data_IF_824528182766
#
_entry.id   IF_824528182766
#
_cell.length_a   1.000
_cell.length_b   1.000
_cell.length_c   1.000
_cell.angle_alpha   90.00
_cell.angle_beta   90.00
_cell.angle_gamma   90.00
#
_symmetry.space_group_name_H-M   'P 1'
#
loop_
_entity.id
_entity.type
_entity.pdbx_description
1 polymer ?
#
# COMPACT_ATOMS: atom_id res chain seq x y z
N UNK A 1 0.84 -7.68 -9.55
CA UNK A 1 1.56 -9.05 -9.23
C UNK A 1 2.80 -9.16 -8.90
N UNK A 2 2.84 -10.13 -7.66
CA UNK A 2 4.16 -10.40 -6.97
C UNK A 2 4.88 -10.71 -7.33
N UNK A 3 6.30 -9.90 -7.41
CA UNK A 3 7.54 -10.28 -8.68
C UNK A 3 7.97 -11.86 -7.36
N UNK A 4 8.24 -12.29 -7.81
CA UNK A 4 9.06 -13.36 -7.22
C UNK A 4 10.41 -13.93 -7.51
N UNK A 5 11.37 -14.29 -6.80
CA UNK A 5 12.72 -14.57 -7.39
C UNK A 5 13.28 -16.30 -7.00
N UNK A 6 13.45 -17.22 -7.82
CA UNK A 6 14.47 -18.18 -6.83
C UNK A 6 15.91 -17.83 -6.95
N UNK A 7 16.49 -17.41 -5.90
CA UNK A 7 17.79 -17.90 -5.17
C UNK A 7 18.49 -18.84 -6.17
N UNK A 8 19.45 -18.68 -6.59
CA UNK A 8 20.43 -19.85 -7.60
C UNK A 8 22.17 -19.73 -6.95
N UNK A 9 22.73 -19.00 -5.83
CA UNK A 9 23.38 -19.36 -5.51
C UNK A 9 23.58 -18.24 -3.80
N UNK A 10 24.55 -19.26 -3.03
CA UNK A 10 25.17 -18.18 -1.67
C UNK A 10 25.78 -17.09 -1.92
N UNK A 11 25.73 -15.89 -1.56
CA UNK A 11 26.21 -14.53 -1.83
C UNK A 11 25.58 -13.96 -3.40
N UNK A 12 24.66 -14.06 -4.12
CA UNK A 12 23.70 -13.80 -5.20
C UNK A 12 23.06 -12.28 -4.03
N UNK A 13 23.55 -11.27 -5.25
CA UNK A 13 22.57 -10.01 -4.67
C UNK A 13 21.27 -10.07 -5.73
N UNK A 14 20.29 -9.99 -4.81
CA UNK A 14 19.07 -9.71 -5.24
C UNK A 14 18.81 -7.98 -4.78
N UNK A 15 18.48 -7.50 -5.65
CA UNK A 15 17.85 -5.71 -5.90
C UNK A 15 16.56 -5.71 -5.51
N UNK A 16 15.77 -5.26 -4.87
CA UNK A 16 14.52 -4.96 -4.75
C UNK A 16 14.49 -3.20 -5.34
N UNK A 17 13.04 -3.13 -6.16
CA UNK A 17 13.01 -1.44 -6.40
C UNK A 17 11.60 -1.55 -5.69
N UNK A 18 11.40 -0.05 -5.21
CA UNK A 18 10.31 0.55 -4.84
C UNK A 18 9.92 1.61 -5.61
N UNK A 19 8.82 1.75 -6.59
CA UNK A 19 8.60 3.03 -7.49
C UNK A 19 7.32 3.84 -6.25
N UNK A 20 7.90 5.26 -5.76
CA UNK A 20 7.07 5.83 -4.92
C UNK A 20 6.74 7.10 -5.63
N UNK A 21 5.68 6.93 -5.92
CA UNK A 21 4.49 7.76 -6.51
C UNK A 21 3.69 9.15 -5.42
N UNK A 22 4.26 10.71 -5.41
CA UNK A 22 3.46 11.14 -5.15
C UNK A 22 1.95 11.28 -5.66
N UNK A 23 0.93 10.70 -5.73
CA UNK A 23 -0.59 11.09 -6.06
C UNK A 23 -1.16 12.19 -5.92
N UNK A 24 -0.63 12.73 -4.69
CA UNK A 24 -1.46 13.63 -3.87
C UNK A 24 -1.43 15.52 -4.34
N UNK A 25 -1.70 16.34 -4.09
CA UNK A 25 -1.37 17.62 -4.32
C UNK A 25 -0.58 18.44 -3.36
N UNK A 26 0.25 17.82 -2.79
CA UNK A 26 0.92 18.61 -1.23
C UNK A 26 2.18 18.10 -1.85
N UNK A 27 3.52 18.51 -2.15
CA UNK A 27 4.69 17.80 -1.90
C UNK A 27 5.13 17.06 -0.29
N UNK A 28 6.04 16.10 -0.96
CA UNK A 28 6.12 15.31 0.51
C UNK A 28 7.90 15.09 1.00
N UNK A 29 7.96 14.88 2.37
CA UNK A 29 9.83 15.29 2.37
C UNK A 29 9.52 13.99 3.60
N UNK A 30 11.06 13.66 3.36
CA UNK A 30 11.44 12.43 4.70
C UNK A 30 10.49 10.70 4.00
N UNK A 31 11.30 10.70 3.11
CA UNK A 31 10.37 9.47 2.28
C UNK A 31 11.13 8.63 2.39
N UNK A 32 10.89 7.28 3.44
CA UNK A 32 11.04 5.95 3.69
C UNK A 32 10.34 4.83 3.23
N UNK A 33 11.05 4.01 3.01
CA UNK A 33 10.71 1.90 2.79
C UNK A 33 10.42 1.77 4.32
N UNK A 34 9.48 1.04 4.26
CA UNK A 34 9.07 -0.02 5.63
C UNK A 34 8.94 -0.92 5.27
N UNK A 35 9.99 -2.00 5.71
CA UNK A 35 9.94 -3.34 4.95
C UNK A 35 8.57 -4.27 5.55
N UNK A 36 8.02 -5.08 5.24
CA UNK A 36 6.67 -5.75 5.76
C UNK A 36 7.19 -7.37 5.71
N UNK A 37 6.23 -8.39 4.59
CA UNK A 37 6.68 -9.17 4.97
C UNK A 37 8.01 -9.48 3.75
N UNK A 38 8.68 -10.65 4.24
CA UNK A 38 9.85 -11.24 3.58
C UNK A 38 10.20 -12.56 3.77
N UNK A 39 10.19 -13.24 2.39
CA UNK A 39 10.59 -14.67 2.58
C UNK A 39 12.22 -15.45 3.03
N UNK A 40 12.85 -14.59 2.69
CA UNK A 40 14.62 -14.46 2.66
C UNK A 40 14.53 -15.33 4.45
N UNK A 41 14.96 -16.12 4.22
CA UNK A 41 16.53 -17.16 5.58
C UNK A 41 17.32 -16.08 6.15
N UNK A 42 17.71 -14.77 5.72
CA UNK A 42 18.97 -14.19 5.77
C UNK A 42 18.07 -12.35 6.83
N UNK A 43 19.10 -11.93 7.15
CA UNK A 43 19.12 -10.29 7.11
C UNK A 43 17.76 -10.05 6.29
N UNK A 44 16.86 -9.12 6.78
CA UNK A 44 16.16 -8.50 6.09
C UNK A 44 16.90 -7.19 5.34
N UNK A 45 16.50 -6.98 4.14
CA UNK A 45 17.51 -5.54 3.39
C UNK A 45 16.84 -4.82 3.73
N UNK A 46 18.01 -3.41 3.84
CA UNK A 46 17.77 -1.93 4.05
C UNK A 46 17.32 -0.53 3.25
N UNK A 47 16.24 -0.58 3.06
CA UNK A 47 15.76 0.35 1.69
C UNK A 47 16.21 1.49 1.66
N UNK A 48 16.83 2.06 0.64
CA UNK A 48 17.74 3.55 0.48
C UNK A 48 16.82 3.90 -0.38
N UNK A 49 16.05 5.79 0.05
CA UNK A 49 15.65 6.67 -1.33
C UNK A 49 16.31 7.48 -1.01
N UNK A 50 16.20 8.30 -2.68
CA UNK A 50 16.63 9.40 -2.66
C UNK A 50 16.57 10.61 -1.69
N UNK A 51 17.14 11.62 -1.40
CA UNK A 51 17.40 12.45 -0.43
C UNK A 51 16.85 13.66 -1.16
N UNK A 52 15.38 13.54 -1.66
CA UNK A 52 14.83 14.41 -2.46
C UNK A 52 13.65 14.89 -2.21
N UNK A 53 12.89 16.00 -2.29
CA UNK A 53 11.59 16.46 -2.20
C UNK A 53 10.47 15.86 -3.63
N UNK A 54 9.49 14.77 -2.75
CA UNK A 54 8.79 14.47 -3.69
C UNK A 54 7.86 15.03 -4.35
N UNK A 55 7.51 16.10 -5.12
CA UNK A 55 6.59 17.01 -5.57
C UNK A 55 5.20 16.30 -6.48
N UNK A 56 4.20 16.89 -6.18
CA UNK A 56 2.45 15.96 -6.67
C UNK A 56 2.99 15.72 -8.01
N UNK A 57 2.37 14.70 -8.47
CA UNK A 57 2.32 13.40 -9.42
C UNK A 57 3.85 13.02 -9.84
N UNK A 58 5.47 14.08 -9.18
CA UNK A 58 6.57 13.31 -9.68
C UNK A 58 6.71 11.34 -9.14
N UNK A 59 7.53 11.02 -9.09
CA UNK A 59 8.03 9.29 -8.49
C UNK A 59 9.04 9.70 -8.65
N UNK A 60 10.11 8.56 -7.80
CA UNK A 60 11.40 8.09 -7.94
C UNK A 60 11.19 6.38 -7.27
N UNK A 61 12.44 5.68 -7.32
CA UNK A 61 12.68 4.94 -7.08
C UNK A 61 13.75 4.79 -5.52
N UNK A 62 13.23 3.64 -4.82
CA UNK A 62 13.94 3.52 -3.49
C UNK A 62 13.99 1.68 -3.98
N UNK A 63 15.67 1.79 -3.19
CA UNK A 63 16.37 0.52 -3.63
C UNK A 63 16.62 -0.64 -1.74
N UNK A 64 16.70 -1.75 -1.83
CA UNK A 64 17.04 -2.63 -1.08
C UNK A 64 18.18 -3.83 -1.69
N UNK A 65 18.97 -4.09 -1.03
CA UNK A 65 19.74 -4.84 -1.23
C UNK A 65 19.80 -6.92 -0.76
N UNK A 66 19.43 -7.37 -0.76
CA UNK A 66 19.44 -8.77 -0.60
C UNK A 66 20.50 -9.17 -0.38
N UNK A 67 21.26 -10.15 0.55
CA UNK A 67 22.26 -11.01 0.09
C UNK A 67 21.82 -12.76 0.05
N UNK A 68 21.48 -13.59 -0.58
CA UNK A 68 20.94 -14.88 -0.37
C UNK A 68 21.97 -15.82 0.23
N UNK A 69 21.27 -16.07 1.36
CA UNK A 69 22.16 -17.25 2.02
C UNK A 69 21.77 -18.61 1.65
N UNK A 70 22.68 -19.52 2.44
CA UNK A 70 22.41 -21.34 1.86
C UNK A 70 20.46 -21.97 2.13
N UNK A 71 20.41 -21.06 3.17
CA UNK A 71 18.04 -21.59 3.36
C UNK A 71 17.74 -21.00 2.13
N UNK A 72 18.06 -20.18 1.69
CA UNK A 72 17.14 -19.62 0.88
C UNK A 72 17.53 -20.96 -0.84
N UNK A 73 18.32 -21.45 -0.92
CA UNK A 73 18.65 -22.13 -1.84
C UNK A 73 17.42 -23.61 -2.19
N UNK A 74 16.59 -23.82 -0.92
CA UNK A 74 15.70 -25.16 -0.92
C UNK A 74 14.49 -24.80 -0.58
N UNK A 75 14.55 -23.39 -0.49
CA UNK A 75 12.98 -22.53 -0.10
C UNK A 75 12.68 -22.25 -1.08
N UNK A 76 11.26 -21.82 -1.25
CA UNK A 76 10.39 -21.05 -2.25
C UNK A 76 10.92 -19.62 -2.59
N UNK A 77 10.57 -19.03 -3.51
CA UNK A 77 10.79 -17.84 -4.01
C UNK A 77 11.08 -16.60 -3.29
N UNK A 78 11.97 -15.90 -3.33
CA UNK A 78 11.90 -14.78 -2.40
C UNK A 78 11.33 -13.82 -3.16
N UNK A 79 10.24 -13.41 -1.76
CA UNK A 79 9.51 -11.76 -1.83
C UNK A 79 9.29 -11.53 -1.10
N UNK A 80 9.18 -9.70 -1.25
CA UNK A 80 9.53 -9.02 0.06
C UNK A 80 7.86 -8.02 -0.30
N UNK A 81 7.52 -7.49 0.75
CA UNK A 81 6.73 -6.50 0.58
C UNK A 81 6.80 -5.14 1.44
N UNK A 82 6.23 -4.31 1.30
CA UNK A 82 6.48 -3.21 2.10
C UNK A 82 6.10 -1.76 2.08
N UNK A 83 5.55 -0.83 2.47
CA UNK A 83 4.99 0.26 2.49
C UNK A 83 5.99 1.86 2.39
N UNK A 84 5.40 2.56 1.91
CA UNK A 84 5.81 3.73 1.80
C UNK A 84 5.39 4.86 2.57
N UNK A 85 6.32 5.67 3.80
CA UNK A 85 6.04 6.68 4.62
C UNK A 85 6.62 8.06 4.14
N UNK A 86 6.05 9.08 4.50
CA UNK A 86 6.87 10.41 4.24
C UNK A 86 5.75 11.60 4.97
N UNK A 87 6.23 12.37 5.13
CA UNK A 87 6.13 13.64 5.80
C UNK A 87 5.39 15.17 4.83
N UNK A 88 4.54 15.66 5.08
CA UNK A 88 3.99 17.02 4.22
C UNK A 88 5.00 18.20 4.98
N UNK A 89 4.94 19.22 4.26
CA UNK A 89 5.78 20.43 5.11
C UNK A 89 5.20 21.18 6.39
N UNK A 90 4.16 20.45 6.64
CA UNK A 90 2.85 20.78 7.95
C UNK A 90 3.95 19.52 9.48
N UNK A 91 4.48 18.44 8.89
CA UNK A 91 4.84 17.50 9.60
C UNK A 91 3.77 16.49 9.81
N UNK A 92 2.89 16.58 9.02
CA UNK A 92 1.65 15.06 8.98
C UNK A 92 2.52 14.07 8.34
N UNK A 93 2.78 13.04 8.67
CA UNK A 93 2.93 11.71 8.09
C UNK A 93 1.40 11.03 7.55
N UNK A 94 2.32 10.65 6.25
CA UNK A 94 1.32 10.11 5.00
C UNK A 94 2.12 8.84 5.15
N UNK A 95 1.12 7.25 4.86
CA UNK A 95 1.82 5.79 4.75
C UNK A 95 0.85 5.11 3.44
N UNK A 96 1.77 4.73 2.71
CA UNK A 96 0.90 4.28 1.44
C UNK A 96 0.12 2.84 1.80
N UNK A 97 -0.82 2.49 0.86
CA UNK A 97 -0.91 0.93 0.63
C UNK A 97 0.31 0.01 1.20
N UNK A 98 0.48 -1.05 1.39
CA UNK A 98 1.27 -2.03 1.33
C UNK A 98 1.40 -2.84 0.20
N UNK A 99 2.70 -2.58 -0.94
CA UNK A 99 2.82 -2.76 -1.84
C UNK A 99 3.94 -4.60 -1.76
N UNK A 100 4.16 -4.97 -2.78
CA UNK A 100 4.87 -6.14 -3.27
C UNK A 100 6.11 -5.78 -4.02
N UNK A 101 7.81 -5.97 -3.63
CA UNK A 101 8.71 -5.27 -4.10
C UNK A 101 9.10 -5.98 -6.07
N UNK A 102 9.70 -5.12 -7.01
CA UNK A 102 9.85 -5.98 -7.91
C UNK A 102 11.38 -6.24 -8.10
N UNK A 103 11.45 -7.23 -8.55
CA UNK A 103 12.79 -7.81 -8.64
C UNK A 103 13.44 -7.68 -10.07
N UNK A 104 14.70 -7.26 -10.14
CA UNK A 104 15.18 -6.80 -11.60
C UNK A 104 15.12 -7.41 -12.83
N UNK A 105 14.63 -7.44 -13.24
CA UNK A 105 14.43 -6.57 -14.92
C UNK A 105 13.44 -6.16 -15.29
N UNK A 106 13.26 -4.73 -15.38
CA UNK A 106 13.18 -3.73 -15.74
C UNK A 106 11.43 -3.10 -15.75
N UNK A 107 10.59 -3.52 -14.19
CA UNK A 107 9.70 -3.18 -13.71
C UNK A 107 9.75 -2.30 -12.54
N UNK A 108 9.09 -1.38 -11.95
CA UNK A 108 9.43 -1.09 -10.60
C UNK A 108 7.74 -1.24 -10.15
N UNK A 109 7.97 -1.63 -8.79
CA UNK A 109 6.76 -1.82 -7.77
C UNK A 109 6.05 -0.03 -8.05
N UNK A 110 4.91 0.08 -7.89
CA UNK A 110 4.50 1.39 -7.67
C UNK A 110 3.76 1.21 -6.36
N UNK A 111 4.36 1.91 -5.66
CA UNK A 111 3.97 2.51 -4.19
C UNK A 111 3.34 3.58 -4.23
N UNK A 112 1.83 3.71 -3.93
CA UNK A 112 0.93 5.10 -4.08
C UNK A 112 0.85 5.92 -2.70
N UNK A 113 1.72 6.81 -2.55
CA UNK A 113 1.24 7.78 -1.18
C UNK A 113 -0.09 8.67 -1.42
N UNK A 114 -1.00 8.37 -0.59
CA UNK A 114 -2.31 8.92 -1.18
C UNK A 114 -2.48 9.58 0.81
N UNK A 115 -2.77 10.85 1.15
CA UNK A 115 -3.58 11.71 1.88
C UNK A 115 -3.51 13.08 1.29
N UNK A 116 -4.68 13.17 1.56
CA UNK A 116 -4.82 14.99 1.70
C UNK A 116 -5.43 15.85 2.64
N UNK A 117 -4.93 16.46 3.04
CA UNK A 117 -5.18 16.75 4.54
C UNK A 117 -6.63 17.38 4.25
N UNK A 118 -7.44 17.08 5.89
CA UNK A 118 -8.71 17.34 6.04
C UNK A 118 -8.41 17.10 8.00
N UNK A 119 -8.99 18.06 8.56
CA UNK A 119 -9.40 18.18 9.94
C UNK A 119 -10.11 17.09 10.57
N UNK A 120 -10.03 16.57 10.85
CA UNK A 120 -10.41 15.98 12.61
C UNK A 120 -11.81 14.88 12.16
N UNK A 121 -11.46 13.96 13.20
CA UNK A 121 -12.73 12.94 13.33
C UNK A 121 -12.02 11.38 12.66
N UNK A 122 -11.82 10.28 13.75
CA UNK A 122 -11.93 8.98 13.49
C UNK A 122 -13.16 8.55 13.96
N UNK A 123 -13.89 8.23 13.52
CA UNK A 123 -15.39 7.31 13.80
C UNK A 123 -15.15 6.20 12.82
N UNK A 124 -14.72 5.33 14.05
CA UNK A 124 -15.02 3.93 13.50
C UNK A 124 -16.41 3.82 13.74
N UNK A 125 -16.92 3.19 12.54
CA UNK A 125 -18.22 2.20 12.21
C UNK A 125 -17.63 1.24 11.57
N UNK A 126 -18.25 -0.09 11.92
CA UNK A 126 -18.13 -1.33 11.34
C UNK A 126 -19.40 -0.77 11.16
N UNK A 127 -20.40 -1.35 10.09
CA UNK A 127 -21.32 -2.13 10.35
C UNK A 127 -21.53 -2.85 9.16
N UNK A 128 -21.97 -4.30 9.71
CA UNK A 128 -22.24 -5.21 8.76
C UNK A 128 -23.98 -5.23 8.22
N UNK A 129 -24.49 -6.20 7.21
CA UNK A 129 -25.81 -6.47 6.85
C UNK A 129 -26.80 -6.46 5.89
N UNK A 130 -26.63 -7.10 5.54
CA UNK A 130 -28.23 -7.67 4.70
C UNK A 130 -29.07 -6.77 3.31
N UNK A 131 -28.98 -7.94 2.17
CA UNK A 131 -29.91 -7.79 1.09
C UNK A 131 -31.07 -7.79 1.46
N UNK A 132 -32.03 -7.07 0.79
CA UNK A 132 -33.14 -7.58 0.14
C UNK A 132 -33.61 -6.64 -0.58
N UNK A 133 -34.15 -6.78 -1.91
CA UNK A 133 -34.95 -6.16 -3.06
C UNK A 133 -36.04 -7.38 -4.14
N UNK A 134 -37.27 -8.06 -2.84
CA UNK A 134 -38.39 -8.45 -3.74
C UNK A 134 -39.46 -7.26 -3.50
N UNK A 135 -39.57 -6.56 -3.69
CA UNK A 135 -41.00 -6.49 -3.93
C UNK A 135 -41.78 -6.69 -5.02
N UNK A 136 -42.84 -7.35 -3.83
CA UNK A 136 -44.19 -8.03 -4.78
C UNK A 136 -45.65 -7.80 -3.68
N UNK A 137 -46.69 -7.05 -4.40
CA UNK A 137 -47.92 -7.21 -3.74
C UNK A 137 -48.60 -6.17 -3.09
N UNK A 138 -49.07 -5.19 -3.55
CA UNK A 138 -50.45 -5.18 -4.53
C UNK A 138 -51.06 -4.72 -3.26
N UNK A 139 -52.17 -3.86 -3.69
CA UNK A 139 -53.53 -3.44 -3.11
C UNK A 139 -53.78 -3.30 -1.59
N UNK A 140 -54.71 -1.98 -1.40
CA UNK A 140 -55.68 -1.46 -1.57
C UNK A 140 -56.78 -1.45 -0.35
N UNK A 141 -56.90 -0.70 0.26
CA UNK A 141 -58.01 -0.05 0.66
C UNK A 141 -58.01 0.87 1.96
N UNK A 142 -58.41 2.50 1.94
CA UNK A 142 -59.42 2.85 1.78
C UNK A 142 -60.03 3.26 2.83
N UNK A 143 -60.44 4.79 3.57
CA UNK A 143 -61.05 5.10 4.12
C UNK A 143 -61.33 5.07 5.56
N UNK A 144 -61.00 6.63 6.09
CA UNK A 144 -61.85 7.35 6.42
C UNK A 144 -61.91 7.25 8.31
N UNK A 145 -61.31 8.42 9.26
CA UNK A 145 -61.87 9.19 9.77
C UNK A 145 -60.66 10.50 10.06
N UNK A 146 -61.27 11.80 9.62
CA UNK A 146 -62.07 12.65 10.68
C UNK A 146 -60.87 13.22 11.43
N UNK A 147 -60.10 14.77 11.61
CA UNK A 147 -61.09 15.77 11.89
C UNK A 147 -60.08 16.94 12.05
N UNK A 148 -60.66 17.94 11.76
CA UNK A 148 -59.95 19.46 12.12
C UNK A 148 -58.52 19.83 11.64
N UNK A 149 -58.28 20.64 10.82
CA UNK A 149 -58.91 22.12 11.15
C UNK A 149 -58.60 22.76 9.47
#
# INVERSE_FOLDING_TARGET
MASTTKAKKVGQKITYSFLVTNTGNIEMHDIAIEEGSFSGAGTLPDPTCPDEVLQPGDSFTCTAVYTVVKADLTGDDLSNTATATGATPMGNVVESEEAEAVLDSVDASIVNMVKTGGTTEQISIAAAIAALLSGLGLLAWRRKANSEA
#
